data_IF_043034444600
#
_entry.id   IF_043034444600
#
_cell.length_a   1.000
_cell.length_b   1.000
_cell.length_c   1.000
_cell.angle_alpha   90.00
_cell.angle_beta   90.00
_cell.angle_gamma   90.00
#
_symmetry.space_group_name_H-M   'P 1'
#
loop_
_entity.id
_entity.type
_entity.pdbx_description
1 polymer ?
#
# COMPACT_ATOMS: atom_id res chain seq x y z
N UNK A 1 9.45 22.96 44.26
CA UNK A 1 9.24 22.30 44.00
C UNK A 1 9.20 21.96 42.87
N UNK A 2 9.67 21.39 42.57
CA UNK A 2 9.10 21.19 41.54
C UNK A 2 9.91 20.56 40.98
N UNK A 3 10.01 19.78 40.34
CA UNK A 3 10.47 19.16 40.01
C UNK A 3 9.83 18.67 39.40
N UNK A 4 9.49 18.74 39.60
CA UNK A 4 8.95 18.23 38.79
C UNK A 4 9.20 17.98 37.92
N UNK A 5 9.53 18.54 37.63
CA UNK A 5 9.42 18.74 36.79
C UNK A 5 9.34 17.79 35.76
N UNK A 6 10.15 17.95 35.44
CA UNK A 6 10.81 17.41 34.34
C UNK A 6 10.00 15.83 34.05
N UNK A 7 10.06 15.45 34.66
CA UNK A 7 9.69 14.28 34.54
C UNK A 7 9.15 13.62 33.43
N UNK A 8 8.26 13.99 33.14
CA UNK A 8 7.69 13.74 32.21
C UNK A 8 8.01 13.49 31.01
N UNK A 9 8.55 13.99 30.13
CA UNK A 9 8.92 13.73 29.20
C UNK A 9 9.48 12.65 28.35
N UNK A 10 9.93 11.50 29.66
CA UNK A 10 10.64 11.02 29.08
C UNK A 10 9.52 9.37 28.30
N UNK A 11 8.54 9.14 29.32
CA UNK A 11 7.47 8.32 28.35
C UNK A 11 7.43 8.55 26.81
N UNK A 12 6.99 9.42 26.71
CA UNK A 12 6.87 9.81 25.36
C UNK A 12 7.77 9.12 24.13
N UNK A 13 9.67 9.15 24.35
CA UNK A 13 9.93 8.91 23.44
C UNK A 13 10.07 7.21 23.52
N UNK A 14 9.82 6.78 24.32
CA UNK A 14 9.82 5.21 24.23
C UNK A 14 8.58 4.84 23.95
N UNK A 15 7.43 5.65 23.49
CA UNK A 15 6.67 4.41 22.90
C UNK A 15 6.65 5.39 21.39
N UNK A 16 7.27 6.25 21.06
CA UNK A 16 7.15 6.23 19.52
C UNK A 16 8.28 4.94 19.00
N UNK A 17 9.01 4.49 19.79
CA UNK A 17 9.31 3.59 19.34
C UNK A 17 8.90 2.26 18.58
N UNK A 18 9.50 2.18 17.77
CA UNK A 18 8.59 0.47 16.94
C UNK A 18 7.20 0.82 16.47
N UNK A 19 6.63 2.40 16.33
CA UNK A 19 5.23 2.04 16.06
C UNK A 19 4.96 3.19 14.98
N UNK A 20 4.30 3.61 14.14
CA UNK A 20 4.08 4.73 13.44
C UNK A 20 3.70 4.29 12.01
N UNK A 21 3.18 5.33 11.50
CA UNK A 21 2.65 5.00 10.00
C UNK A 21 3.31 5.52 8.88
N UNK A 22 3.54 5.17 7.66
CA UNK A 22 3.95 5.52 6.58
C UNK A 22 3.26 5.74 5.70
N UNK A 23 3.28 6.73 4.32
CA UNK A 23 2.49 6.97 3.63
C UNK A 23 2.83 7.05 2.58
N UNK A 24 2.68 6.08 0.82
CA UNK A 24 3.17 6.53 -0.16
C UNK A 24 2.31 6.86 -1.65
N UNK A 25 2.87 7.68 -2.36
CA UNK A 25 1.88 7.19 -3.71
C UNK A 25 2.33 7.32 -4.84
N UNK A 26 1.69 6.79 -6.14
CA UNK A 26 2.22 7.39 -7.23
C UNK A 26 1.19 7.25 -8.18
N UNK A 27 1.49 8.02 -9.25
CA UNK A 27 0.84 7.69 -10.42
C UNK A 27 0.83 6.01 -11.29
N UNK A 28 -0.44 6.30 -11.92
CA UNK A 28 -0.63 4.98 -11.81
C UNK A 28 -0.05 4.46 -13.79
N UNK A 29 -0.76 3.04 -14.02
CA UNK A 29 -0.08 2.58 -14.78
C UNK A 29 -1.28 2.37 -16.15
N UNK A 30 -1.32 1.92 -17.42
CA UNK A 30 -2.38 1.89 -18.23
C UNK A 30 -2.07 0.04 -18.84
N UNK A 31 -3.41 -0.61 -18.81
CA UNK A 31 -3.20 -1.78 -19.04
C UNK A 31 -4.01 -1.59 -20.82
N UNK A 32 -3.06 -2.09 -21.17
CA UNK A 32 -3.68 -2.06 -22.80
C UNK A 32 -3.86 -3.69 -23.31
N UNK A 33 -3.53 -4.66 -22.57
CA UNK A 33 -3.86 -5.87 -23.03
C UNK A 33 -4.29 -6.84 -22.16
N UNK A 34 -5.33 -7.48 -22.36
CA UNK A 34 -5.77 -8.96 -21.44
C UNK A 34 -4.70 -9.80 -21.22
N UNK A 35 -4.54 -10.64 -20.09
CA UNK A 35 -3.58 -11.36 -19.57
C UNK A 35 -2.42 -10.95 -19.11
N UNK A 36 -2.18 -9.81 -19.26
CA UNK A 36 -0.91 -9.16 -19.16
C UNK A 36 -1.00 -8.30 -18.13
N UNK A 37 -0.60 -8.38 -16.71
CA UNK A 37 -0.37 -7.89 -15.50
C UNK A 37 0.16 -7.07 -15.37
N UNK A 38 0.35 -5.36 -15.00
CA UNK A 38 1.05 -4.21 -14.94
C UNK A 38 0.75 -4.01 -12.63
N UNK A 39 1.94 -3.69 -12.97
CA UNK A 39 2.42 -3.16 -11.33
C UNK A 39 2.83 -1.71 -11.24
N UNK A 40 2.21 -1.13 -10.15
CA UNK A 40 2.82 -0.13 -9.96
C UNK A 40 3.99 0.01 -9.57
N UNK A 41 4.45 1.68 -9.37
CA UNK A 41 5.83 1.83 -8.94
C UNK A 41 6.10 1.32 -7.44
N UNK A 42 7.15 0.50 -6.78
CA UNK A 42 7.20 0.63 -5.11
C UNK A 42 6.86 1.85 -4.62
N UNK A 43 5.67 1.10 -3.39
CA UNK A 43 5.32 2.45 -2.63
C UNK A 43 5.87 1.96 -1.42
N UNK A 44 7.21 2.81 -0.76
CA UNK A 44 8.22 2.34 0.58
C UNK A 44 7.99 4.26 1.32
N UNK A 45 8.71 3.47 1.88
CA UNK A 45 8.62 4.97 3.18
C UNK A 45 10.26 5.81 2.61
N UNK A 46 9.52 6.85 3.07
CA UNK A 46 10.64 7.79 2.75
C UNK A 46 11.98 8.21 3.31
N UNK A 47 11.84 7.05 4.51
CA UNK A 47 13.22 7.10 5.65
C UNK A 47 12.73 5.75 6.12
N UNK A 48 14.02 5.27 6.92
CA UNK A 48 14.01 4.03 7.23
C UNK A 48 12.92 3.94 8.30
N UNK A 49 12.46 2.74 8.40
CA UNK A 49 11.16 2.57 9.30
C UNK A 49 11.91 1.11 10.06
N UNK A 50 11.90 1.01 11.26
CA UNK A 50 11.22 -0.29 11.86
C UNK A 50 10.08 -0.60 12.44
N UNK A 51 10.57 -2.42 12.83
CA UNK A 51 9.06 -2.80 13.25
C UNK A 51 8.33 -3.25 12.29
N UNK A 52 7.21 -4.21 12.10
CA UNK A 52 6.08 -4.91 11.25
C UNK A 52 5.06 -4.03 11.06
N UNK A 53 4.52 -4.44 9.84
CA UNK A 53 3.53 -4.20 9.47
C UNK A 53 2.09 -4.62 10.01
N UNK A 54 1.31 -3.95 10.75
CA UNK A 54 -0.58 -4.38 10.55
C UNK A 54 -1.33 -3.81 10.16
N UNK A 55 -1.80 -3.10 10.17
CA UNK A 55 -2.86 -2.64 9.09
C UNK A 55 -1.92 -1.84 7.84
N UNK A 56 -3.03 -2.15 7.05
CA UNK A 56 -2.80 -1.70 5.45
C UNK A 56 -3.83 -1.17 4.99
N UNK A 57 -4.20 0.53 4.29
CA UNK A 57 -5.14 1.25 4.07
C UNK A 57 -4.46 1.35 2.87
N UNK A 58 -5.30 1.10 1.64
CA UNK A 58 -5.07 1.05 0.15
C UNK A 58 -5.89 1.99 -0.46
N UNK A 59 -5.97 2.91 -1.52
CA UNK A 59 -6.60 3.51 -2.87
C UNK A 59 -5.96 3.59 -4.02
N UNK A 60 -6.79 2.75 -5.05
CA UNK A 60 -6.36 3.71 -6.17
C UNK A 60 -7.25 4.35 -6.78
N UNK A 61 -7.56 5.02 -7.40
CA UNK A 61 -8.77 5.26 -8.88
C UNK A 61 -8.47 5.01 -10.26
N UNK A 62 -9.51 4.59 -10.66
CA UNK A 62 -9.55 4.40 -11.98
C UNK A 62 -10.02 5.59 -12.80
N UNK A 63 -9.42 5.73 -14.29
CA UNK A 63 -10.39 6.90 -15.03
C UNK A 63 -10.38 5.83 -16.44
N UNK A 64 -11.87 6.12 -16.29
CA UNK A 64 -13.85 5.26 -17.13
C UNK A 64 -13.95 4.15 -16.29
N UNK A 65 -14.45 3.42 -16.75
CA UNK A 65 -15.51 2.87 -16.11
C UNK A 65 -14.68 1.28 -15.84
N UNK A 66 -14.71 0.68 -14.97
CA UNK A 66 -13.86 0.04 -14.67
C UNK A 66 -14.21 -2.06 -15.08
N UNK A 67 -13.27 -2.47 -15.78
CA UNK A 67 -13.26 -3.74 -16.87
C UNK A 67 -13.83 -4.43 -16.25
N UNK A 68 -14.75 -5.59 -16.87
CA UNK A 68 -15.61 -6.59 -16.38
C UNK A 68 -14.10 -7.94 -16.00
N UNK A 69 -14.19 -8.29 -15.15
CA UNK A 69 -12.89 -9.42 -14.69
C UNK A 69 -11.40 -8.80 -14.28
N UNK A 70 -11.57 -7.72 -13.45
CA UNK A 70 -10.71 -7.04 -12.95
C UNK A 70 -9.96 -7.33 -11.65
N UNK A 71 -8.61 -8.04 -11.77
CA UNK A 71 -7.91 -8.61 -10.56
C UNK A 71 -7.08 -7.62 -10.12
N UNK A 72 -7.48 -7.02 -9.01
CA UNK A 72 -6.04 -6.30 -8.09
C UNK A 72 -5.61 -6.80 -7.16
N UNK A 73 -4.07 -7.24 -6.97
CA UNK A 73 -3.41 -7.67 -5.82
C UNK A 73 -2.27 -6.60 -5.29
N UNK A 74 -2.07 -6.69 -3.67
CA UNK A 74 -1.39 -5.53 -3.45
C UNK A 74 0.06 -6.63 -2.74
N UNK A 75 0.71 -6.21 -2.81
CA UNK A 75 2.13 -6.78 -2.98
C UNK A 75 3.41 -6.74 -2.00
N UNK A 76 3.84 -7.14 -1.11
CA UNK A 76 5.20 -7.12 -0.73
C UNK A 76 6.71 -8.01 -1.37
N UNK A 77 7.10 -7.85 -0.80
CA UNK A 77 8.34 -8.74 -1.45
C UNK A 77 8.34 -9.89 -1.04
N UNK A 78 7.36 -10.83 -0.09
CA UNK A 78 7.28 -11.78 0.42
C UNK A 78 5.84 -12.12 0.18
N UNK A 79 4.72 -11.37 0.32
CA UNK A 79 3.64 -11.80 0.30
C UNK A 79 2.47 -11.00 -0.41
N UNK A 80 1.66 -11.65 -1.00
CA UNK A 80 0.33 -10.72 -1.77
C UNK A 80 -0.72 -11.26 -1.45
N UNK A 81 -1.83 -10.05 -1.56
CA UNK A 81 -2.88 -10.64 -1.36
C UNK A 81 -4.12 -9.75 -1.89
N UNK A 82 -5.23 -10.76 -2.22
CA UNK A 82 -6.27 -10.03 -3.39
C UNK A 82 -6.84 -8.71 -2.64
N UNK A 83 -7.72 -7.72 -3.44
CA UNK A 83 -7.97 -6.90 -2.72
C UNK A 83 -9.21 -6.20 -3.88
N UNK A 84 -10.44 -6.22 -3.12
CA UNK A 84 -11.51 -5.65 -3.78
C UNK A 84 -11.78 -3.98 -3.67
N UNK A 85 -12.33 -3.93 -4.78
CA UNK A 85 -12.56 -2.11 -5.24
C UNK A 85 -11.37 -1.19 -5.11
N UNK A 86 -11.82 0.15 -4.99
CA UNK A 86 -10.76 0.99 -5.37
C UNK A 86 -10.13 1.60 -3.65
N UNK A 87 -10.81 1.06 -2.66
CA UNK A 87 -9.98 1.35 -1.65
C UNK A 87 -10.39 0.32 -0.18
N UNK A 88 -9.78 0.09 0.50
CA UNK A 88 -10.05 -0.42 1.45
C UNK A 88 -8.66 -0.89 2.63
N UNK A 89 -8.82 -1.89 3.61
CA UNK A 89 -8.04 -2.33 4.28
C UNK A 89 -7.64 -3.31 4.47
N UNK A 90 -6.36 -3.81 4.85
CA UNK A 90 -6.21 -5.29 5.32
C UNK A 90 -5.14 -5.77 5.69
N UNK A 91 -5.39 -6.94 6.29
CA UNK A 91 -4.30 -7.10 7.51
C UNK A 91 -3.55 -8.17 7.62
N UNK A 92 -3.41 -9.02 5.91
CA UNK A 92 -2.59 -9.54 5.00
C UNK A 92 -1.16 -9.21 5.36
N UNK A 93 -0.77 -8.31 5.18
CA UNK A 93 0.70 -8.01 5.61
C UNK A 93 1.21 -7.95 6.77
N UNK A 94 0.43 -8.04 8.45
CA UNK A 94 0.79 -8.70 9.67
C UNK A 94 1.68 -9.48 9.84
N UNK A 95 2.85 -8.60 10.52
CA UNK A 95 4.05 -9.60 10.63
C UNK A 95 5.29 -9.11 9.42
N UNK A 96 4.92 -7.90 8.62
CA UNK A 96 5.61 -8.05 7.24
C UNK A 96 6.72 -7.00 7.64
N UNK A 97 7.76 -6.86 7.48
CA UNK A 97 8.98 -6.05 7.93
C UNK A 97 8.55 -4.35 7.66
N UNK A 98 8.19 -3.76 8.30
CA UNK A 98 7.94 -2.39 8.01
C UNK A 98 8.08 -1.67 6.66
N UNK A 99 9.99 -1.68 6.28
CA UNK A 99 10.44 -1.15 6.13
C UNK A 99 10.50 -2.02 4.16
N UNK A 100 9.41 -2.85 4.07
CA UNK A 100 9.44 -3.37 2.71
C UNK A 100 8.19 -2.27 1.92
N UNK A 101 8.36 -2.34 0.68
CA UNK A 101 7.44 -1.82 -0.17
C UNK A 101 6.62 -2.50 -0.56
N UNK A 102 5.87 -1.82 -1.21
CA UNK A 102 3.90 -2.59 -1.38
C UNK A 102 4.46 -1.88 -2.93
N UNK A 103 3.60 -3.06 -3.67
CA UNK A 103 2.94 -2.67 -4.82
C UNK A 103 1.67 -3.07 -5.18
N UNK A 104 0.96 -2.23 -5.96
CA UNK A 104 -0.55 -2.75 -6.71
C UNK A 104 0.04 -3.48 -8.00
N UNK A 105 -1.07 -4.98 -8.13
CA UNK A 105 -0.81 -5.13 -9.47
C UNK A 105 -2.13 -5.69 -10.02
N UNK A 106 -2.18 -5.08 -10.99
CA UNK A 106 -3.61 -5.20 -11.90
C UNK A 106 -3.82 -6.16 -13.05
N UNK A 107 -4.69 -6.82 -13.28
CA UNK A 107 -4.51 -7.65 -14.52
C UNK A 107 -6.42 -7.84 -14.49
N UNK A 108 -6.45 -8.03 -15.96
CA UNK A 108 -7.65 -7.96 -16.63
C UNK A 108 -7.65 -9.86 -17.21
N UNK A 109 -8.14 -10.79 -16.77
CA UNK A 109 -7.62 -12.36 -17.59
C UNK A 109 -8.36 -12.32 -19.12
N UNK A 110 -7.84 -13.07 -19.69
CA UNK A 110 -7.80 -13.31 -20.68
C UNK A 110 -6.87 -13.09 -21.99
N UNK A 111 -7.04 -12.99 -22.95
CA UNK A 111 -6.47 -12.48 -23.87
C UNK A 111 -6.40 -11.56 -24.96
N UNK A 112 -5.47 -10.74 -26.07
CA UNK A 112 -6.09 -9.34 -27.11
C UNK A 112 -6.19 -8.54 -26.22
N UNK A 113 -6.63 -7.68 -26.76
CA UNK A 113 -6.85 -6.15 -26.35
C UNK A 113 -7.87 -5.69 -25.37
N UNK A 114 -7.34 -5.34 -24.54
CA UNK A 114 -8.43 -4.18 -23.65
C UNK A 114 -8.71 -2.90 -24.13
N UNK A 115 -9.85 -2.61 -24.51
CA UNK A 115 -10.37 -1.90 -24.89
C UNK A 115 -11.90 -1.55 -24.09
N UNK A 116 -12.11 -0.45 -24.00
CA UNK A 116 -11.01 0.99 -23.33
C UNK A 116 -9.76 0.58 -22.82
N UNK A 117 -8.53 0.57 -22.99
CA UNK A 117 -7.73 0.46 -22.12
C UNK A 117 -8.00 0.81 -20.58
N UNK A 118 -7.24 0.05 -19.72
CA UNK A 118 -7.51 1.00 -18.16
C UNK A 118 -6.64 1.86 -17.63
N UNK A 119 -6.74 2.82 -17.30
CA UNK A 119 -5.91 3.27 -16.58
C UNK A 119 -5.84 3.88 -15.14
N UNK A 120 -5.28 3.91 -14.88
CA UNK A 120 -4.83 3.76 -13.31
C UNK A 120 -4.78 5.25 -13.21
N UNK A 121 -5.47 6.01 -12.63
CA UNK A 121 -4.64 7.81 -12.45
C UNK A 121 -4.02 7.77 -10.98
N UNK A 122 -4.24 6.88 -10.23
CA UNK A 122 -3.14 7.29 -8.84
C UNK A 122 -3.49 6.35 -8.05
N UNK A 123 -2.52 5.76 -7.02
CA UNK A 123 -2.54 4.84 -6.15
C UNK A 123 -1.53 4.90 -4.85
N UNK A 124 -2.35 4.71 -3.88
CA UNK A 124 -1.69 4.66 -2.23
C UNK A 124 -1.71 3.86 -1.50
N UNK A 125 -0.53 3.89 -0.23
CA UNK A 125 -1.07 3.14 1.03
C UNK A 125 -0.45 3.44 2.00
N UNK A 126 -1.47 3.87 2.94
CA UNK A 126 -1.05 4.08 4.42
C UNK A 126 -0.40 2.68 5.35
N UNK A 127 0.43 2.69 5.63
CA UNK A 127 1.05 1.60 6.27
C UNK A 127 1.13 1.91 7.91
N UNK A 128 0.34 1.25 8.80
CA UNK A 128 0.45 1.23 9.97
C UNK A 128 1.89 0.22 10.44
N UNK A 129 2.35 0.38 11.56
CA UNK A 129 3.40 -0.32 11.80
C UNK A 129 3.68 -0.31 13.80
N UNK A 130 4.47 -1.16 14.01
CA UNK A 130 4.76 -1.39 15.17
C UNK A 130 5.94 -2.79 15.45
#
# INVERSE_FOLDING_TARGET
>A
MRKWLGLLLFPLVAQAAGEGSWQASSIGVTLSNRGVAMSSRPLAPSEPVSGQMSLVVWNYSLIGPTPGGLQVRLCSQSRCTEIDGESGTTQAFNGVPAIEPLRFIWEVPGGGRLIPALKVQSNSVIVNYR
#
